data_IF_944342485305
#
_entry.id   IF_944342485305
#
_cell.length_a   1.000
_cell.length_b   1.000
_cell.length_c   1.000
_cell.angle_alpha   90.00
_cell.angle_beta   90.00
_cell.angle_gamma   90.00
#
_symmetry.space_group_name_H-M   'P 1'
#
loop_
_entity.id
_entity.type
_entity.pdbx_description
1 polymer ?
#
# COMPACT_ATOMS: atom_id res chain seq x y z
N UNK A 1 68.24 10.74 18.13
CA UNK A 1 67.03 10.46 17.75
C UNK A 1 66.17 11.48 16.86
N UNK A 2 67.21 11.68 15.95
CA UNK A 2 67.18 10.97 14.75
C UNK A 2 66.13 10.53 13.99
N UNK A 3 65.25 10.80 12.53
CA UNK A 3 66.31 11.87 11.73
C UNK A 3 65.38 12.34 10.34
N UNK A 4 65.84 13.10 10.37
CA UNK A 4 65.52 13.90 8.68
C UNK A 4 64.58 15.50 8.59
N UNK A 5 64.75 16.36 9.04
CA UNK A 5 63.85 17.28 7.49
C UNK A 5 64.45 17.21 5.92
N UNK A 6 64.06 17.99 5.20
CA UNK A 6 62.61 18.45 3.85
C UNK A 6 63.16 18.04 2.56
N UNK A 7 62.69 18.53 1.80
CA UNK A 7 62.77 19.41 0.58
C UNK A 7 61.61 18.81 -0.83
N UNK A 8 60.90 19.50 -1.32
CA UNK A 8 60.19 19.94 -2.33
C UNK A 8 61.23 20.62 -3.37
N UNK A 9 60.96 21.06 -4.91
CA UNK A 9 60.32 20.18 -6.24
C UNK A 9 61.32 20.34 -6.92
N UNK A 10 61.33 19.87 -8.48
CA UNK A 10 60.74 20.41 -8.92
C UNK A 10 59.47 19.33 -10.47
N UNK A 11 58.77 20.12 -11.13
CA UNK A 11 57.71 20.13 -12.38
C UNK A 11 58.51 20.96 -13.62
N UNK A 12 58.76 20.69 -14.71
CA UNK A 12 57.77 19.67 -15.94
C UNK A 12 59.08 18.86 -17.12
N UNK A 13 57.74 18.83 -17.89
CA UNK A 13 58.24 18.57 -19.52
C UNK A 13 57.70 17.36 -19.84
N UNK A 14 56.70 17.27 -20.82
CA UNK A 14 56.65 16.69 -22.05
C UNK A 14 55.36 16.12 -22.59
N UNK A 15 55.23 17.27 -23.84
CA UNK A 15 53.77 17.17 -24.93
C UNK A 15 53.78 16.01 -25.28
N UNK A 16 52.66 15.54 -25.97
CA UNK A 16 51.96 15.24 -27.34
C UNK A 16 51.33 14.32 -27.42
N UNK A 17 49.88 15.22 -28.71
CA UNK A 17 49.27 14.42 -29.07
C UNK A 17 49.35 13.87 -29.92
N UNK A 18 48.04 12.56 -30.28
CA UNK A 18 47.86 12.15 -31.77
C UNK A 18 46.49 11.58 -31.42
N UNK A 19 45.38 12.00 -31.49
CA UNK A 19 44.41 11.47 -32.07
C UNK A 19 44.53 10.79 -33.83
N UNK A 20 44.28 9.40 -34.18
CA UNK A 20 43.74 9.08 -35.23
C UNK A 20 42.72 7.99 -35.18
N UNK A 21 41.58 7.95 -35.61
CA UNK A 21 40.91 6.91 -35.84
C UNK A 21 40.90 6.67 -37.63
N UNK A 22 40.91 5.30 -37.88
CA UNK A 22 39.92 5.32 -38.79
C UNK A 22 38.77 3.47 -39.01
N UNK A 23 38.14 3.55 -39.08
CA UNK A 23 36.82 2.35 -39.47
C UNK A 23 37.41 1.11 -40.19
N UNK A 24 37.40 0.14 -40.02
CA UNK A 24 37.00 -0.71 -41.16
C UNK A 24 36.21 -2.21 -40.63
N UNK A 25 35.04 -2.12 -40.67
CA UNK A 25 34.46 -4.01 -40.38
C UNK A 25 34.72 -4.66 -41.13
N UNK A 26 33.66 -6.08 -41.40
CA UNK A 26 33.23 -6.68 -40.33
C UNK A 26 33.65 -8.17 -40.95
N UNK A 27 33.61 -9.09 -40.04
CA UNK A 27 33.65 -10.32 -40.01
C UNK A 27 32.94 -11.14 -38.77
N UNK A 28 31.65 -12.09 -39.49
CA UNK A 28 31.45 -13.01 -38.76
C UNK A 28 31.77 -13.95 -38.08
N UNK A 29 30.99 -14.72 -37.58
CA UNK A 29 30.73 -16.18 -36.97
C UNK A 29 32.08 -16.56 -35.85
N UNK A 30 31.44 -16.82 -34.60
CA UNK A 30 32.38 -17.97 -33.80
C UNK A 30 30.48 -18.36 -33.10
N UNK A 31 29.48 -19.28 -33.82
CA UNK A 31 29.04 -20.12 -33.38
C UNK A 31 29.68 -21.01 -31.98
N UNK A 32 29.15 -21.46 -31.16
CA UNK A 32 28.60 -22.60 -30.62
C UNK A 32 29.95 -22.81 -29.25
N UNK A 33 29.57 -22.36 -28.21
CA UNK A 33 29.59 -23.90 -27.09
C UNK A 33 28.27 -23.66 -26.36
N UNK A 34 27.48 -24.45 -27.15
CA UNK A 34 27.10 -25.31 -26.03
C UNK A 34 27.32 -26.17 -25.21
N UNK A 35 27.39 -25.45 -23.60
CA UNK A 35 28.38 -25.47 -22.43
C UNK A 35 27.13 -26.78 -22.30
N UNK A 36 27.10 -27.94 -22.35
CA UNK A 36 26.85 -29.20 -22.40
C UNK A 36 26.55 -29.02 -20.80
N UNK A 37 25.39 -28.99 -19.63
CA UNK A 37 25.62 -28.98 -17.98
C UNK A 37 26.84 -29.65 -17.21
N UNK A 38 28.15 -29.36 -17.56
CA UNK A 38 29.20 -29.63 -16.39
C UNK A 38 28.56 -29.25 -15.21
N UNK A 39 28.39 -30.76 -14.51
CA UNK A 39 27.87 -31.45 -12.93
C UNK A 39 28.12 -30.07 -12.45
N UNK A 40 26.27 -29.27 -11.84
CA UNK A 40 26.10 -28.14 -11.28
C UNK A 40 27.00 -28.84 -9.50
N UNK A 41 28.31 -27.76 -9.44
CA UNK A 41 28.87 -28.51 -8.35
C UNK A 41 27.89 -28.67 -6.94
N UNK A 42 27.93 -28.76 -5.80
CA UNK A 42 27.14 -28.53 -4.63
C UNK A 42 26.89 -27.70 -4.27
N UNK A 43 28.13 -26.70 -4.23
CA UNK A 43 28.19 -25.46 -3.62
C UNK A 43 27.20 -24.64 -4.47
N UNK A 44 27.12 -24.74 -5.94
CA UNK A 44 26.35 -24.10 -7.11
C UNK A 44 25.04 -24.10 -6.70
N UNK A 45 24.57 -25.17 -6.28
CA UNK A 45 22.91 -25.92 -6.67
C UNK A 45 22.56 -25.35 -4.60
N UNK A 46 23.48 -25.10 -3.47
CA UNK A 46 23.31 -24.92 -2.61
C UNK A 46 23.18 -23.23 -2.93
N UNK A 47 24.26 -22.36 -3.59
CA UNK A 47 24.12 -21.20 -3.65
C UNK A 47 22.45 -20.28 -4.37
N UNK A 48 21.87 -21.66 -5.50
CA UNK A 48 20.80 -21.69 -5.96
C UNK A 48 19.50 -21.40 -5.15
N UNK A 49 19.70 -22.38 -4.32
CA UNK A 49 18.64 -22.67 -2.78
C UNK A 49 18.44 -21.36 -2.17
N UNK A 50 19.84 -21.10 -1.52
CA UNK A 50 19.79 -19.65 -0.81
C UNK A 50 19.34 -18.33 -1.39
N UNK A 51 19.61 -18.14 -2.86
CA UNK A 51 18.45 -16.89 -3.32
C UNK A 51 17.34 -17.27 -3.64
N UNK A 52 16.82 -18.39 -4.03
CA UNK A 52 15.21 -18.68 -4.09
C UNK A 52 14.71 -18.63 -2.95
N UNK A 53 15.31 -19.06 -1.45
CA UNK A 53 14.66 -18.77 -0.57
C UNK A 53 14.58 -17.53 -0.29
N UNK A 54 15.47 -16.80 -0.50
CA UNK A 54 15.36 -15.31 -0.19
C UNK A 54 14.24 -14.59 -1.03
N UNK A 55 13.83 -14.82 -2.35
CA UNK A 55 13.37 -14.53 -3.28
C UNK A 55 11.70 -14.41 -2.64
N UNK A 56 11.91 -15.88 -2.29
CA UNK A 56 10.35 -16.21 -1.78
C UNK A 56 10.28 -15.64 -0.31
N UNK A 57 11.12 -15.68 0.39
CA UNK A 57 10.68 -14.73 1.65
C UNK A 57 10.51 -12.81 1.29
N UNK A 58 11.33 -12.37 0.36
CA UNK A 58 11.17 -10.94 -0.28
C UNK A 58 9.39 -10.88 -0.77
N UNK A 59 9.08 -12.10 -1.39
CA UNK A 59 7.75 -11.98 -2.23
C UNK A 59 6.63 -12.41 -0.81
N UNK A 60 6.42 -13.07 -0.04
CA UNK A 60 5.90 -13.48 1.55
C UNK A 60 5.68 -12.12 2.10
N UNK A 61 6.93 -11.23 2.28
CA UNK A 61 6.85 -10.19 3.33
C UNK A 61 5.85 -8.80 2.56
N UNK A 62 6.10 -9.18 1.36
CA UNK A 62 5.40 -7.96 0.41
C UNK A 62 4.11 -7.91 -0.12
N UNK A 63 3.43 -9.46 -0.05
CA UNK A 63 2.15 -10.16 0.43
C UNK A 63 1.45 -9.69 1.64
N UNK A 64 2.40 -10.23 2.71
CA UNK A 64 2.12 -9.47 4.14
C UNK A 64 1.56 -8.17 4.40
N UNK A 65 2.54 -7.22 4.06
CA UNK A 65 2.57 -5.70 3.69
C UNK A 65 1.14 -5.17 3.02
N UNK A 66 1.09 -6.22 2.09
CA UNK A 66 -0.21 -5.37 1.09
C UNK A 66 -0.92 -6.22 1.72
N UNK A 67 -1.85 -7.31 2.23
CA UNK A 67 -2.62 -7.55 3.53
C UNK A 67 -2.89 -7.08 4.63
N UNK A 68 -1.89 -6.79 5.04
CA UNK A 68 -2.31 -5.47 6.36
C UNK A 68 -3.20 -3.97 5.83
N UNK A 69 -2.39 -3.56 4.98
CA UNK A 69 -3.24 -2.42 4.04
C UNK A 69 -4.53 -3.04 3.65
N UNK A 70 -5.07 -4.05 3.22
CA UNK A 70 -6.30 -4.62 3.22
C UNK A 70 -6.70 -4.73 4.31
N UNK A 71 -6.10 -5.23 5.27
CA UNK A 71 -7.01 -5.95 6.23
C UNK A 71 -7.52 -4.48 6.99
N UNK A 72 -6.31 -3.41 7.10
CA UNK A 72 -6.96 -2.03 7.78
C UNK A 72 -7.90 -1.14 7.06
N UNK A 73 -7.87 -1.03 5.95
CA UNK A 73 -9.11 -0.91 5.40
C UNK A 73 -10.20 -1.25 5.24
N UNK A 74 -10.36 -2.24 5.51
CA UNK A 74 -11.33 -3.42 5.63
C UNK A 74 -12.52 -2.95 7.22
N UNK A 75 -11.41 -3.34 7.93
CA UNK A 75 -11.69 -3.18 9.58
C UNK A 75 -12.38 -1.52 9.32
N UNK A 76 -11.74 -0.45 8.91
CA UNK A 76 -12.38 0.82 8.81
C UNK A 76 -13.27 0.97 8.34
N UNK A 77 -13.48 0.54 6.95
CA UNK A 77 -15.03 0.92 6.16
C UNK A 77 -16.14 0.05 7.52
N UNK A 78 -15.76 -1.24 8.45
CA UNK A 78 -17.09 -1.66 8.97
C UNK A 78 -17.32 -1.08 10.12
N UNK A 79 -16.54 0.33 10.75
CA UNK A 79 -16.41 1.02 11.51
C UNK A 79 -17.34 2.20 11.36
N UNK A 80 -17.09 2.62 10.38
CA UNK A 80 -17.30 4.20 9.15
C UNK A 80 -19.05 4.42 9.66
N UNK A 81 -19.97 3.62 10.14
CA UNK A 81 -20.57 3.86 10.35
C UNK A 81 -20.97 4.32 11.55
N UNK A 82 -20.31 4.08 12.49
CA UNK A 82 -20.08 4.47 13.91
C UNK A 82 -19.13 5.30 14.16
N UNK A 83 -17.74 5.56 13.79
CA UNK A 83 -16.97 7.29 14.06
C UNK A 83 -16.76 7.59 12.50
N UNK A 84 -16.79 9.22 13.12
CA UNK A 84 -16.55 9.95 12.13
C UNK A 84 -15.63 9.94 11.29
N UNK A 85 -14.30 9.38 11.89
CA UNK A 85 -13.16 9.19 11.20
C UNK A 85 -12.25 7.89 11.82
N UNK A 86 -12.59 6.95 10.74
CA UNK A 86 -12.68 5.54 11.24
C UNK A 86 -10.95 5.26 11.34
N UNK A 87 -10.24 5.65 11.52
CA UNK A 87 -8.80 5.72 11.64
C UNK A 87 -8.48 5.77 12.99
N UNK A 88 -9.46 6.50 13.74
CA UNK A 88 -9.07 7.04 15.06
C UNK A 88 -9.14 5.66 16.20
N UNK A 89 -9.82 4.71 15.56
CA UNK A 89 -9.91 3.37 16.16
C UNK A 89 -8.33 3.00 16.35
N UNK A 90 -7.40 3.17 15.30
CA UNK A 90 -5.62 2.76 15.58
C UNK A 90 -5.14 4.00 16.09
N UNK A 91 -5.30 5.04 15.85
CA UNK A 91 -4.76 6.48 16.21
C UNK A 91 -4.42 6.60 17.93
N UNK A 92 -6.40 6.54 18.16
CA UNK A 92 -6.57 6.60 19.99
C UNK A 92 -6.81 5.27 20.41
N UNK A 93 -7.54 4.37 19.65
CA UNK A 93 -8.13 3.10 20.57
C UNK A 93 -6.50 2.61 20.68
N UNK A 94 -5.46 2.72 19.80
CA UNK A 94 -4.39 2.15 19.58
C UNK A 94 -4.55 0.43 19.83
N UNK A 95 -4.91 0.06 18.95
CA UNK A 95 -5.22 -1.42 18.49
C UNK A 95 -5.12 -1.38 17.40
N UNK A 96 -4.90 -2.78 16.99
CA UNK A 96 -4.20 -3.11 15.16
C UNK A 96 -5.29 -3.96 14.48
N UNK A 97 -5.28 -3.94 13.50
CA UNK A 97 -6.47 -4.50 12.67
C UNK A 97 -6.12 -5.87 12.37
N UNK A 98 -5.44 -6.42 13.20
CA UNK A 98 -5.01 -7.64 13.13
C UNK A 98 -6.10 -8.55 14.21
N UNK A 99 -5.71 -7.41 15.62
CA UNK A 99 -6.25 -7.95 16.24
C UNK A 99 -7.77 -8.31 16.28
N UNK A 100 -8.31 -8.10 15.02
CA UNK A 100 -9.99 -8.38 15.33
C UNK A 100 -9.96 -9.78 14.30
N UNK A 101 -8.62 -10.13 13.45
CA UNK A 101 -9.22 -11.53 12.84
C UNK A 101 -8.74 -12.99 13.58
N UNK A 102 -9.63 -13.67 13.17
CA UNK A 102 -9.63 -15.18 13.59
C UNK A 102 -8.57 -16.01 12.90
N UNK A 103 -8.13 -16.68 13.31
CA UNK A 103 -6.70 -17.89 12.74
C UNK A 103 -7.28 -17.89 11.79
N UNK A 104 -8.49 -18.16 11.23
CA UNK A 104 -9.19 -18.69 10.08
C UNK A 104 -9.30 -17.09 9.00
N UNK A 105 -8.36 -16.06 9.16
CA UNK A 105 -8.27 -14.94 8.55
C UNK A 105 -9.79 -14.24 8.34
N UNK A 106 -10.73 -14.93 8.99
CA UNK A 106 -12.18 -14.22 9.06
C UNK A 106 -11.95 -12.50 9.70
N UNK A 107 -12.74 -11.70 9.72
CA UNK A 107 -12.97 -10.59 10.36
C UNK A 107 -13.94 -10.65 11.63
N UNK A 108 -13.68 -10.58 12.74
CA UNK A 108 -14.61 -11.04 13.69
C UNK A 108 -15.28 -9.53 14.49
N UNK A 109 -16.32 -9.38 13.77
CA UNK A 109 -16.93 -8.12 13.13
C UNK A 109 -17.44 -7.72 15.11
N UNK A 110 -18.19 -8.68 15.88
CA UNK A 110 -18.26 -8.82 17.11
C UNK A 110 -17.75 -7.61 17.83
N UNK A 111 -16.28 -8.78 18.04
CA UNK A 111 -15.17 -7.61 18.53
C UNK A 111 -14.28 -6.56 18.40
N UNK A 112 -14.65 -6.05 17.08
CA UNK A 112 -14.32 -5.03 16.20
C UNK A 112 -15.32 -3.80 16.72
N UNK A 113 -16.59 -4.26 16.72
CA UNK A 113 -17.91 -2.76 17.06
C UNK A 113 -17.82 -3.38 18.44
N UNK A 114 -17.52 -3.80 19.53
CA UNK A 114 -17.24 -3.82 20.60
C UNK A 114 -15.86 -3.24 21.39
N UNK A 115 -15.23 -3.18 20.52
CA UNK A 115 -13.83 -1.83 20.54
C UNK A 115 -14.78 -0.52 20.56
N UNK A 116 -15.26 -0.52 18.76
CA UNK A 116 -15.57 1.00 18.60
C UNK A 116 -15.98 1.29 19.49
N UNK A 117 -17.47 0.80 19.82
CA UNK A 117 -18.33 0.98 21.09
C UNK A 117 -17.63 1.68 22.17
N UNK A 118 -16.65 0.56 23.03
CA UNK A 118 -16.21 1.45 24.28
C UNK A 118 -15.57 2.23 23.27
N UNK A 119 -14.65 2.74 22.45
CA UNK A 119 -14.38 4.49 22.13
C UNK A 119 -14.89 5.24 22.76
N UNK A 120 -16.36 4.76 22.32
CA UNK A 120 -17.50 5.76 21.94
C UNK A 120 -17.67 6.03 23.41
N UNK A 121 -18.04 5.10 23.96
CA UNK A 121 -18.19 5.34 25.93
C UNK A 121 -17.13 6.19 26.01
N UNK A 122 -16.10 6.38 25.82
CA UNK A 122 -14.85 7.20 26.89
C UNK A 122 -14.86 8.16 26.04
N UNK A 123 -15.23 8.36 24.82
CA UNK A 123 -15.00 9.63 23.87
C UNK A 123 -16.16 9.76 22.90
N UNK A 124 -17.31 9.88 23.08
CA UNK A 124 -18.63 10.64 22.49
C UNK A 124 -18.86 11.50 21.41
N UNK A 125 -17.81 12.17 21.31
CA UNK A 125 -17.59 13.00 19.98
C UNK A 125 -16.54 12.37 18.77
N UNK A 126 -15.71 10.72 19.37
CA UNK A 126 -15.50 10.63 17.82
C UNK A 126 -16.89 9.91 17.44
N UNK A 127 -17.77 9.63 17.64
CA UNK A 127 -19.07 9.11 16.85
C UNK A 127 -19.77 9.83 15.64
N UNK A 128 -19.96 9.23 14.02
CA UNK A 128 -20.08 9.55 14.05
C UNK A 128 -21.80 10.53 13.84
N UNK A 129 -21.96 11.92 13.44
CA UNK A 129 -23.15 12.43 13.84
C UNK A 129 -24.07 12.24 13.15
N UNK A 130 -25.15 11.95 13.91
CA UNK A 130 -26.29 11.75 13.07
C UNK A 130 -26.66 12.45 12.48
N UNK A 131 -27.41 12.22 11.43
CA UNK A 131 -27.77 13.73 10.40
C UNK A 131 -29.17 13.72 11.56
N UNK A 132 -29.47 14.84 11.88
CA UNK A 132 -30.20 15.52 12.62
C UNK A 132 -31.65 16.33 11.51
N UNK A 133 -32.37 14.80 10.62
CA UNK A 133 -33.30 15.39 9.88
C UNK A 133 -32.17 17.20 8.80
N UNK A 134 -33.33 17.17 7.45
CA UNK A 134 -32.89 18.36 6.84
C UNK A 134 -33.24 19.58 8.09
N UNK A 135 -32.34 20.07 8.79
CA UNK A 135 -32.10 21.18 9.53
C UNK A 135 -32.81 22.67 9.19
N UNK A 136 -32.63 22.50 7.81
CA UNK A 136 -32.61 23.83 7.13
C UNK A 136 -34.10 24.30 5.89
N UNK A 137 -34.85 23.04 5.98
CA UNK A 137 -35.46 22.65 4.45
C UNK A 137 -36.64 23.72 4.35
N UNK A 138 -36.51 24.17 5.60
CA UNK A 138 -37.91 25.51 5.81
C UNK A 138 -38.10 27.01 5.87
N UNK A 139 -36.57 27.27 5.79
CA UNK A 139 -35.81 28.61 5.69
C UNK A 139 -36.54 29.22 4.68
N UNK A 140 -37.57 29.81 4.24
CA UNK A 140 -37.97 31.53 3.61
C UNK A 140 -38.68 30.45 2.12
N UNK A 141 -38.99 28.76 2.16
CA UNK A 141 -39.68 28.15 1.30
C UNK A 141 -41.57 28.37 1.80
N UNK A 142 -42.35 29.21 1.38
CA UNK A 142 -43.65 28.53 1.42
C UNK A 142 -44.14 27.10 1.22
N UNK A 143 -44.14 26.06 2.01
CA UNK A 143 -44.64 24.92 2.21
C UNK A 143 -45.57 24.49 0.91
N UNK A 144 -45.27 23.35 -0.05
CA UNK A 144 -46.21 23.43 -1.22
C UNK A 144 -47.46 22.79 -0.22
N UNK A 145 -48.58 23.15 -0.76
CA UNK A 145 -49.59 22.63 -0.52
C UNK A 145 -49.94 21.04 -0.88
N UNK A 146 -50.38 20.39 0.60
CA UNK A 146 -50.45 19.20 0.07
C UNK A 146 -51.42 18.86 -1.33
N UNK A 147 -50.27 17.63 -2.00
CA UNK A 147 -50.76 17.00 -3.36
C UNK A 147 -52.31 16.86 -3.32
N UNK A 148 -53.14 17.74 -4.14
CA UNK A 148 -54.34 17.17 -4.65
C UNK A 148 -54.39 15.98 -5.22
N UNK A 149 -54.98 14.90 -4.38
CA UNK A 149 -55.21 13.41 -5.28
C UNK A 149 -55.74 14.04 -6.99
N UNK A 150 -55.10 14.05 -7.85
CA UNK A 150 -55.22 14.31 -9.12
C UNK A 150 -56.32 12.93 -9.65
N UNK A 151 -57.45 12.72 -10.29
CA UNK A 151 -57.83 11.67 -10.83
C UNK A 151 -56.73 10.70 -11.48
N UNK A 152 -57.04 9.59 -10.61
CA UNK A 152 -55.73 7.95 -10.54
C UNK A 152 -56.62 7.66 -12.04
N UNK A 153 -55.97 6.81 -12.34
CA UNK A 153 -56.73 5.82 -13.68
C UNK A 153 -57.53 4.58 -13.29
N UNK A 154 -57.67 4.31 -11.81
CA UNK A 154 -59.03 4.23 -11.21
C UNK A 154 -59.69 4.83 -11.97
N UNK A 155 -60.32 5.80 -11.47
CA UNK A 155 -62.01 6.90 -12.04
C UNK A 155 -61.79 6.40 -13.67
N UNK A 156 -60.76 6.55 -14.31
CA UNK A 156 -60.84 6.38 -15.88
C UNK A 156 -61.72 5.18 -15.99
N UNK A 157 -60.34 3.98 -15.25
CA UNK A 157 -61.24 2.73 -16.16
C UNK A 157 -62.33 1.87 -15.28
N UNK A 158 -63.11 2.64 -14.35
CA UNK A 158 -64.42 2.33 -14.20
C UNK A 158 -64.41 0.67 -13.38
N UNK A 159 -64.91 0.41 -12.38
CA UNK A 159 -65.15 -0.79 -11.86
C UNK A 159 -66.35 -1.23 -11.85
#
# INVERSE_FOLDING_TARGET
MSENSPTAPPNPGGDDQHADQPETGPTDDAEGIDSEPHDSSPNAEAARYRRQLREVEAERDGLAERLQGHQRREVEAMVADLLDVPADLFDIGQVQASDFYNDDGTLNEGELRAAAGALLEERPRLGKPRPAGQRWQNFGQFAPPPPQRGAAWSDVLGS
#
